data_IF_960630840606
#
_entry.id   IF_960630840606
#
_cell.length_a   1.000
_cell.length_b   1.000
_cell.length_c   1.000
_cell.angle_alpha   90.00
_cell.angle_beta   90.00
_cell.angle_gamma   90.00
#
_symmetry.space_group_name_H-M   'P 1'
#
loop_
_entity.id
_entity.type
_entity.pdbx_description
1 polymer ?
#
# COMPACT_ATOMS: atom_id res chain seq x y z
N UNK A 1 18.59 -5.48 23.47
CA UNK A 1 17.67 -6.51 23.43
C UNK A 1 17.49 -6.35 21.82
N UNK A 2 17.61 -7.11 20.94
CA UNK A 2 17.20 -7.32 19.54
C UNK A 2 15.38 -6.81 19.21
N UNK A 3 15.36 -5.96 18.52
CA UNK A 3 13.68 -5.83 18.05
C UNK A 3 12.90 -6.97 17.46
N UNK A 4 11.66 -6.68 17.72
CA UNK A 4 10.46 -7.84 17.50
C UNK A 4 10.35 -7.63 16.36
N UNK A 5 10.04 -8.51 15.61
CA UNK A 5 9.40 -8.74 14.22
C UNK A 5 8.29 -8.36 13.70
N UNK A 6 8.13 -7.65 12.81
CA UNK A 6 6.38 -7.53 12.64
C UNK A 6 6.21 -8.43 11.18
N UNK A 7 5.37 -9.29 11.68
CA UNK A 7 5.24 -10.50 10.95
C UNK A 7 4.14 -9.58 9.74
N UNK A 8 4.62 -9.43 8.65
CA UNK A 8 3.84 -8.75 7.71
C UNK A 8 2.98 -10.22 7.19
N UNK A 9 3.67 -11.27 6.80
CA UNK A 9 2.64 -12.37 6.21
C UNK A 9 1.94 -12.67 7.37
N UNK A 10 1.80 -13.05 8.52
CA UNK A 10 0.94 -13.49 9.26
C UNK A 10 -0.25 -12.47 9.79
N UNK A 11 0.17 -11.71 9.46
CA UNK A 11 -0.61 -10.05 9.47
C UNK A 11 -1.59 -10.16 7.97
N UNK A 12 -0.59 -9.97 7.23
CA UNK A 12 -1.39 -10.19 5.59
C UNK A 12 -2.54 -11.51 5.50
N UNK A 13 -2.33 -12.88 6.54
CA UNK A 13 -3.06 -13.70 6.16
C UNK A 13 -4.60 -13.33 6.97
N UNK A 14 -4.27 -13.06 7.82
CA UNK A 14 -5.61 -12.42 9.38
C UNK A 14 -6.39 -11.66 8.56
N UNK A 15 -5.51 -10.58 7.87
CA UNK A 15 -6.19 -9.53 6.86
C UNK A 15 -6.95 -9.56 5.67
N UNK A 16 -6.29 -10.80 4.82
CA UNK A 16 -7.10 -11.80 3.57
C UNK A 16 -8.35 -12.86 4.10
N UNK A 17 -8.49 -13.29 5.42
CA UNK A 17 -9.01 -13.99 6.14
C UNK A 17 -10.27 -13.27 6.28
N UNK A 18 -10.27 -11.82 6.50
CA UNK A 18 -11.34 -11.00 6.89
C UNK A 18 -12.22 -10.52 5.79
N UNK A 19 -11.32 -10.21 5.00
CA UNK A 19 -11.26 -9.68 3.24
C UNK A 19 -12.51 -10.94 2.63
N UNK A 20 -11.65 -12.78 2.93
CA UNK A 20 -12.65 -13.73 2.66
C UNK A 20 -13.99 -13.83 2.93
N UNK A 21 -14.08 -13.63 4.50
CA UNK A 21 -15.32 -13.63 5.11
C UNK A 21 -16.11 -12.47 4.57
N UNK A 22 -15.85 -11.39 4.34
CA UNK A 22 -16.88 -10.31 3.35
C UNK A 22 -17.18 -10.82 2.31
N UNK A 23 -15.94 -11.33 1.61
CA UNK A 23 -16.65 -11.95 0.08
C UNK A 23 -17.63 -12.89 0.04
N UNK A 24 -17.15 -13.89 0.87
CA UNK A 24 -18.57 -14.65 1.29
C UNK A 24 -20.18 -13.99 1.98
N UNK A 25 -20.14 -12.91 3.06
CA UNK A 25 -21.27 -12.07 3.49
C UNK A 25 -21.92 -11.48 2.13
N UNK A 26 -21.09 -10.93 1.06
CA UNK A 26 -21.45 -10.18 -0.17
C UNK A 26 -22.05 -11.28 -1.11
N UNK A 27 -21.53 -12.17 -1.57
CA UNK A 27 -21.53 -13.48 -2.42
C UNK A 27 -23.17 -14.12 -1.81
N UNK A 28 -23.80 -14.58 -0.56
CA UNK A 28 -24.80 -14.94 -0.03
C UNK A 28 -25.46 -13.75 -0.37
N UNK A 29 -25.47 -12.56 -0.48
CA UNK A 29 -25.95 -11.40 -0.97
C UNK A 29 -26.75 -11.21 -2.61
N UNK A 30 -26.10 -12.52 -3.00
CA UNK A 30 -25.97 -12.49 -4.34
C UNK A 30 -24.65 -10.74 -5.28
N UNK A 31 -23.56 -10.65 -4.32
CA UNK A 31 -22.95 -9.70 -5.16
C UNK A 31 -21.48 -10.61 -5.34
N UNK A 32 -20.81 -10.34 -6.37
CA UNK A 32 -19.38 -11.16 -6.46
C UNK A 32 -18.81 -10.38 -6.61
N UNK A 33 -17.64 -9.99 -5.81
CA UNK A 33 -16.63 -8.94 -5.21
C UNK A 33 -15.68 -9.27 -6.71
N UNK A 34 -15.41 -7.66 -7.58
CA UNK A 34 -14.58 -8.39 -8.48
C UNK A 34 -13.80 -7.03 -8.55
N UNK A 35 -12.11 -7.54 -9.07
CA UNK A 35 -10.89 -6.86 -9.35
C UNK A 35 -10.41 -6.76 -10.88
N UNK A 36 -10.73 -5.87 -11.55
CA UNK A 36 -9.79 -5.44 -13.04
C UNK A 36 -8.37 -5.29 -12.54
N UNK A 37 -7.35 -6.02 -13.08
CA UNK A 37 -6.15 -5.73 -12.71
C UNK A 37 -5.85 -5.13 -14.50
N UNK A 38 -5.02 -4.47 -14.52
CA UNK A 38 -4.43 -4.25 -15.69
C UNK A 38 -3.07 -3.86 -15.66
N UNK A 39 -2.38 -4.33 -16.69
CA UNK A 39 -0.46 -4.74 -16.89
C UNK A 39 -0.32 -4.23 -18.53
N UNK A 40 0.40 -3.57 -18.31
CA UNK A 40 0.84 -3.17 -19.53
C UNK A 40 2.38 -2.87 -19.54
N UNK A 41 2.87 -3.84 -20.75
CA UNK A 41 4.13 -4.16 -20.87
C UNK A 41 4.09 -5.34 -20.69
N UNK A 42 5.59 -5.84 -20.33
CA UNK A 42 6.11 -7.46 -19.49
C UNK A 42 7.30 -7.02 -18.38
N UNK A 43 6.98 -5.50 -17.90
CA UNK A 43 8.11 -5.67 -16.57
C UNK A 43 7.82 -7.14 -15.64
N UNK A 44 9.14 -7.55 -15.39
CA UNK A 44 9.57 -8.99 -14.69
C UNK A 44 9.04 -8.50 -13.34
N UNK A 45 8.95 -7.34 -12.59
CA UNK A 45 8.93 -7.17 -11.45
C UNK A 45 6.59 -6.54 -11.21
N UNK A 46 6.55 -6.17 -12.18
CA UNK A 46 5.32 -6.26 -12.47
C UNK A 46 3.95 -7.38 -12.78
N UNK A 47 5.05 -8.61 -13.46
CA UNK A 47 4.31 -9.20 -13.68
C UNK A 47 3.91 -10.35 -12.30
N UNK A 48 5.51 -10.22 -11.52
CA UNK A 48 5.53 -11.01 -9.93
C UNK A 48 4.27 -10.43 -9.16
N UNK A 49 4.12 -8.83 -9.27
CA UNK A 49 2.85 -8.42 -8.39
C UNK A 49 1.79 -8.73 -8.64
N UNK A 50 0.96 -8.88 -10.22
CA UNK A 50 -0.12 -8.80 -10.38
C UNK A 50 -0.63 -10.42 -10.27
N UNK A 51 0.53 -11.15 -10.73
CA UNK A 51 0.26 -12.98 -10.12
C UNK A 51 -0.11 -12.95 -8.64
N UNK A 52 0.56 -12.41 -7.63
CA UNK A 52 0.37 -12.04 -6.07
C UNK A 52 -1.02 -11.69 -6.27
N UNK A 53 -1.38 -10.52 -7.05
CA UNK A 53 -2.71 -9.80 -6.56
C UNK A 53 -3.89 -10.82 -7.37
N UNK A 54 -3.89 -11.60 -8.49
CA UNK A 54 -4.87 -12.52 -8.81
C UNK A 54 -5.06 -13.85 -7.92
N UNK A 55 -3.67 -14.46 -6.88
CA UNK A 55 -3.97 -15.29 -6.49
C UNK A 55 -4.36 -14.90 -5.01
N UNK A 56 -4.05 -13.83 -5.01
CA UNK A 56 -4.28 -13.32 -3.49
C UNK A 56 -6.49 -12.85 -3.83
N UNK A 57 -6.79 -12.62 -4.96
CA UNK A 57 -8.29 -13.08 -5.02
C UNK A 57 -8.84 -14.10 -5.40
N UNK A 58 -8.04 -15.49 -5.47
CA UNK A 58 -8.56 -16.14 -5.11
C UNK A 58 -8.47 -16.84 -4.05
N UNK A 59 -7.64 -16.75 -2.96
CA UNK A 59 -7.72 -16.58 -1.53
C UNK A 59 -8.76 -16.37 -1.13
N UNK A 60 -9.22 -15.20 -1.26
CA UNK A 60 -9.86 -14.28 -0.76
C UNK A 60 -11.98 -14.47 -1.43
N UNK A 61 -11.84 -15.35 -2.47
CA UNK A 61 -13.37 -15.45 -3.07
C UNK A 61 -13.59 -14.19 -3.33
N UNK A 62 -12.44 -13.85 -4.66
CA UNK A 62 -13.02 -12.48 -5.11
C UNK A 62 -12.60 -12.54 -6.78
N UNK A 63 -13.45 -12.07 -7.20
CA UNK A 63 -13.45 -12.49 -9.15
C UNK A 63 -12.44 -11.37 -9.37
N UNK A 64 -11.32 -11.79 -10.51
CA UNK A 64 -9.98 -11.00 -11.00
C UNK A 64 -10.41 -11.47 -12.24
N UNK A 65 -10.47 -10.36 -13.05
CA UNK A 65 -10.00 -10.05 -14.24
C UNK A 65 -9.05 -9.36 -14.50
N UNK A 66 -7.84 -10.28 -15.21
CA UNK A 66 -6.50 -9.99 -15.59
C UNK A 66 -6.52 -9.20 -17.26
N UNK A 67 -5.94 -8.30 -17.27
CA UNK A 67 -5.49 -7.74 -18.54
C UNK A 67 -4.71 -7.26 -19.10
N UNK A 68 -4.08 -8.46 -19.91
CA UNK A 68 -2.47 -7.75 -20.71
C UNK A 68 -2.58 -7.17 -21.43
N UNK A 69 -1.72 -5.89 -21.88
CA UNK A 69 -1.65 -5.16 -23.05
C UNK A 69 -0.19 -4.75 -23.26
N UNK A 70 0.02 -4.79 -24.64
CA UNK A 70 1.40 -4.51 -24.63
C UNK A 70 2.08 -3.66 -24.48
N UNK A 71 3.13 -3.21 -24.79
CA UNK A 71 3.89 -2.27 -23.76
C UNK A 71 4.11 -1.01 -25.32
N UNK A 72 3.44 -0.96 -26.27
CA UNK A 72 2.96 -0.55 -27.38
C UNK A 72 1.65 0.37 -27.03
N UNK A 73 1.04 -0.33 -26.47
CA UNK A 73 -0.10 0.26 -26.03
C UNK A 73 -0.02 2.02 -25.66
N UNK A 74 -1.40 2.81 -26.40
CA UNK A 74 -0.78 4.24 -26.24
C UNK A 74 -1.86 4.39 -25.53
N UNK A 75 -1.96 5.84 -24.88
CA UNK A 75 -2.80 6.15 -23.48
C UNK A 75 -4.28 6.22 -23.64
N UNK A 76 -4.81 6.61 -25.32
CA UNK A 76 -5.38 6.70 -25.44
C UNK A 76 -6.36 4.92 -25.73
N UNK A 77 -5.79 4.47 -25.96
CA UNK A 77 -5.96 2.86 -25.70
C UNK A 77 -6.40 2.05 -24.05
N UNK A 78 -5.58 2.59 -23.33
CA UNK A 78 -5.80 2.30 -22.12
C UNK A 78 -6.91 3.33 -21.50
N UNK A 79 -6.81 4.62 -21.68
CA UNK A 79 -7.99 4.70 -21.07
C UNK A 79 -9.59 4.49 -21.65
N UNK A 80 -9.78 4.14 -22.89
CA UNK A 80 -10.60 3.69 -23.35
C UNK A 80 -11.67 2.06 -22.84
N UNK A 81 -10.11 1.61 -22.22
CA UNK A 81 -10.16 0.04 -21.52
C UNK A 81 -10.33 0.25 -20.18
N UNK A 82 -10.05 1.73 -19.51
CA UNK A 82 -10.52 1.81 -18.27
C UNK A 82 -11.99 2.36 -18.28
N UNK A 83 -12.20 3.13 -19.51
CA UNK A 83 -13.91 3.65 -19.21
C UNK A 83 -14.70 2.92 -19.58
N UNK A 84 -14.35 1.64 -20.29
CA UNK A 84 -15.12 0.03 -20.50
C UNK A 84 -15.55 -0.82 -18.51
N UNK A 85 -14.40 -0.67 -18.36
CA UNK A 85 -14.06 -1.39 -16.99
C UNK A 85 -15.41 -0.28 -15.86
N UNK A 86 -15.17 0.88 -15.86
CA UNK A 86 -15.59 2.29 -15.09
C UNK A 86 -17.65 1.57 -15.46
N UNK A 87 -17.48 1.38 -16.45
CA UNK A 87 -19.40 1.66 -16.96
C UNK A 87 -19.47 0.05 -16.74
N UNK A 88 -18.78 -1.33 -16.34
CA UNK A 88 -19.38 -2.46 -16.07
C UNK A 88 -19.25 -2.78 -14.61
N UNK A 89 -20.88 -3.13 -14.15
CA UNK A 89 -21.59 -2.93 -13.08
C UNK A 89 -20.60 -4.19 -12.27
N UNK A 90 -20.24 -5.05 -13.01
CA UNK A 90 -19.60 -6.15 -12.30
C UNK A 90 -18.25 -6.29 -11.71
N UNK A 91 -17.70 -4.75 -11.80
CA UNK A 91 -16.51 -4.73 -11.74
C UNK A 91 -16.53 -3.61 -11.26
N UNK A 92 -15.81 -4.19 -9.61
CA UNK A 92 -15.91 -3.45 -8.21
C UNK A 92 -14.63 -2.65 -8.36
N UNK A 93 -13.57 -2.61 -8.21
CA UNK A 93 -12.32 -2.29 -8.02
C UNK A 93 -11.58 -2.34 -9.88
N UNK A 94 -10.51 -1.28 -10.02
CA UNK A 94 -9.77 -1.38 -11.29
C UNK A 94 -8.64 -0.91 -10.54
N UNK A 95 -7.63 -1.66 -10.95
CA UNK A 95 -5.72 -1.05 -10.50
C UNK A 95 -5.35 -1.22 -12.31
N UNK A 96 -5.02 -0.13 -12.00
CA UNK A 96 -3.66 -0.54 -12.87
C UNK A 96 -2.21 -0.37 -12.97
N UNK A 97 -1.85 -1.33 -13.03
CA UNK A 97 -0.24 -2.10 -12.15
C UNK A 97 0.81 -0.77 -12.63
N UNK A 98 1.29 0.00 -11.62
CA UNK A 98 2.73 0.92 -12.06
C UNK A 98 4.04 0.07 -11.83
N UNK A 99 5.16 0.32 -12.38
CA UNK A 99 5.35 1.58 -13.38
C UNK A 99 4.44 1.48 -14.77
N UNK A 100 4.08 2.68 -15.54
CA UNK A 100 3.85 1.97 -17.08
C UNK A 100 4.91 2.64 -17.83
N UNK A 101 4.44 2.31 -19.20
CA UNK A 101 5.17 2.88 -20.52
C UNK A 101 5.63 4.16 -20.35
N UNK A 102 6.61 4.67 -20.94
CA UNK A 102 6.82 6.36 -21.08
C UNK A 102 5.75 7.06 -21.70
N UNK A 103 5.61 6.18 -22.82
CA UNK A 103 4.49 7.30 -23.36
C UNK A 103 2.91 7.40 -22.67
N UNK A 104 2.68 6.64 -21.24
CA UNK A 104 1.86 6.85 -21.03
C UNK A 104 1.70 7.74 -19.92
N UNK A 105 1.15 8.74 -19.15
CA UNK A 105 1.14 9.54 -18.05
C UNK A 105 -0.08 8.98 -17.00
N UNK A 106 0.83 8.82 -15.50
CA UNK A 106 -0.01 7.74 -14.61
C UNK A 106 -0.84 9.17 -14.15
N UNK A 107 -0.87 9.89 -13.95
CA UNK A 107 -1.92 11.25 -12.90
C UNK A 107 -2.82 10.64 -14.20
N UNK A 108 -2.86 11.01 -15.60
CA UNK A 108 -4.62 10.85 -16.25
C UNK A 108 -5.01 9.08 -16.46
N UNK A 109 -4.25 8.85 -16.24
CA UNK A 109 -4.38 7.18 -15.82
C UNK A 109 -5.27 6.75 -14.65
N UNK A 110 -4.54 7.53 -13.39
CA UNK A 110 -5.08 7.36 -12.21
C UNK A 110 -6.41 8.16 -12.25
N UNK A 111 -6.66 9.72 -12.93
CA UNK A 111 -7.37 10.57 -12.96
C UNK A 111 -8.87 9.71 -13.55
N UNK A 112 -8.81 9.17 -14.49
CA UNK A 112 -9.52 8.01 -15.35
C UNK A 112 -10.48 7.41 -14.82
N UNK A 113 -9.62 6.46 -13.32
CA UNK A 113 -10.52 5.48 -12.40
C UNK A 113 -11.80 6.46 -11.65
N UNK A 114 -12.67 6.02 -11.57
CA UNK A 114 -13.36 6.55 -10.95
C UNK A 114 -13.42 6.45 -9.05
N UNK A 115 -13.64 7.53 -8.37
CA UNK A 115 -12.83 6.92 -6.86
C UNK A 115 -13.45 6.15 -6.19
N UNK A 116 -14.85 5.75 -7.03
CA UNK A 116 -15.70 4.61 -6.13
C UNK A 116 -15.29 3.24 -6.49
N UNK A 117 -14.20 3.54 -7.80
CA UNK A 117 -13.41 1.79 -8.02
C UNK A 117 -12.22 2.09 -7.44
N UNK A 118 -11.95 3.29 -7.47
CA UNK A 118 -10.17 3.37 -7.26
C UNK A 118 -9.57 2.85 -5.71
N UNK A 119 -9.25 1.38 -6.12
CA UNK A 119 -9.07 0.29 -5.11
C UNK A 119 -7.63 0.37 -4.33
N UNK A 120 -6.67 0.83 -4.89
CA UNK A 120 -5.49 1.52 -4.32
C UNK A 120 -5.74 2.90 -3.97
N UNK A 121 -6.79 3.20 -4.00
CA UNK A 121 -6.80 4.70 -3.38
C UNK A 121 -5.88 6.26 -3.72
N UNK A 122 -5.28 5.83 -4.45
CA UNK A 122 -4.51 7.04 -5.26
C UNK A 122 -5.31 8.27 -6.13
N UNK A 123 -6.49 8.28 -6.35
CA UNK A 123 -7.85 9.30 -7.08
C UNK A 123 -7.18 10.25 -6.20
N UNK A 124 -7.26 11.75 -6.47
CA UNK A 124 -7.12 12.85 -5.81
C UNK A 124 -8.18 13.23 -5.22
N UNK A 125 -9.58 12.52 -5.69
CA UNK A 125 -10.92 12.45 -4.89
C UNK A 125 -11.07 11.88 -3.73
N UNK A 126 -10.24 10.96 -3.61
CA UNK A 126 -10.28 9.91 -1.95
C UNK A 126 -9.19 9.97 -1.62
N UNK A 127 -7.65 10.59 -1.94
CA UNK A 127 -6.68 11.55 -1.18
C UNK A 127 -7.58 12.59 -0.33
N UNK A 128 -8.14 13.59 -1.19
CA UNK A 128 -8.79 14.64 -0.53
C UNK A 128 -9.64 14.66 0.53
N UNK A 129 -10.50 13.20 0.48
CA UNK A 129 -11.47 12.65 0.99
C UNK A 129 -10.56 12.22 2.05
N UNK A 130 -9.80 11.23 2.44
CA UNK A 130 -8.41 11.12 3.55
C UNK A 130 -8.06 12.20 3.96
N UNK A 131 -7.93 13.22 3.38
CA UNK A 131 -7.17 14.56 4.37
C UNK A 131 -8.52 15.25 5.51
N UNK A 132 -10.04 15.20 4.76
CA UNK A 132 -10.49 15.76 5.37
C UNK A 132 -11.09 14.76 6.49
N UNK A 133 -11.20 13.35 6.41
CA UNK A 133 -11.74 12.59 7.22
C UNK A 133 -12.81 11.95 6.71
N UNK A 134 -13.14 12.62 5.42
CA UNK A 134 -14.35 11.97 4.89
C UNK A 134 -14.09 10.08 4.45
N UNK A 135 -15.29 9.38 4.28
CA UNK A 135 -15.26 7.82 3.74
C UNK A 135 -14.50 7.87 2.85
N UNK A 136 -13.83 7.00 2.15
CA UNK A 136 -12.84 6.81 0.82
C UNK A 136 -11.62 5.69 0.87
N UNK A 137 -11.27 5.00 0.08
CA UNK A 137 -10.55 4.30 -0.04
C UNK A 137 -9.06 4.78 0.31
N UNK A 138 -8.52 3.90 1.66
CA UNK A 138 -7.28 4.48 1.88
C UNK A 138 -6.12 3.33 1.04
N UNK A 139 -5.17 4.32 0.44
CA UNK A 139 -4.08 3.95 -0.07
C UNK A 139 -3.54 2.91 0.17
N UNK A 140 -3.37 1.22 -0.39
CA UNK A 140 -3.26 -0.38 0.42
C UNK A 140 -1.54 -0.29 1.30
N UNK A 141 -0.76 0.26 0.62
CA UNK A 141 0.51 0.41 1.31
C UNK A 141 0.30 1.13 2.75
N UNK A 142 -0.22 2.50 2.41
CA UNK A 142 -0.17 3.31 3.71
C UNK A 142 -1.16 2.86 4.77
N UNK A 143 -2.06 2.40 4.44
CA UNK A 143 -2.88 1.69 5.23
C UNK A 143 -2.78 0.54 6.12
N UNK A 144 -1.84 -0.32 5.11
CA UNK A 144 -0.75 -1.30 5.89
C UNK A 144 -0.09 -1.54 6.59
N UNK A 145 0.60 0.00 6.74
CA UNK A 145 1.76 0.30 7.60
C UNK A 145 1.13 0.92 8.50
N UNK A 146 0.10 1.35 8.85
CA UNK A 146 -0.72 1.66 10.02
C UNK A 146 -1.49 0.43 10.92
N UNK A 147 -1.85 -0.42 9.91
CA UNK A 147 -2.51 -1.95 10.88
C UNK A 147 -1.04 -2.77 11.28
N UNK A 148 0.05 -2.60 10.93
CA UNK A 148 1.05 -3.23 11.01
C UNK A 148 1.77 -2.25 12.48
N UNK A 149 1.73 -1.22 12.32
CA UNK A 149 2.00 -0.64 13.25
C UNK A 149 0.96 -0.63 14.80
N UNK A 150 -0.35 -0.45 14.61
CA UNK A 150 -0.94 -1.19 15.53
C UNK A 150 -1.35 -2.37 16.08
N UNK A 151 -1.02 -3.58 15.31
CA UNK A 151 -0.63 -4.41 15.70
C UNK A 151 0.88 -4.99 16.88
N UNK A 152 1.46 -4.44 16.63
CA UNK A 152 2.82 -4.16 17.46
C UNK A 152 2.20 -3.84 19.14
N UNK A 153 0.52 -3.37 19.41
CA UNK A 153 0.18 -2.83 20.47
C UNK A 153 0.37 -1.11 20.55
N UNK A 154 1.33 -0.94 20.11
CA UNK A 154 1.58 1.06 20.17
C UNK A 154 0.83 1.31 19.79
N UNK A 155 0.30 2.13 21.13
CA UNK A 155 -0.77 3.53 20.38
C UNK A 155 0.21 5.10 19.77
N UNK A 156 -0.73 4.89 18.39
CA UNK A 156 0.16 5.96 17.54
C UNK A 156 -0.33 7.70 18.56
N UNK A 157 -1.65 7.38 19.39
CA UNK A 157 -1.80 8.54 19.76
C UNK A 157 -0.85 9.29 20.74
N UNK A 158 -0.85 10.93 20.17
CA UNK A 158 0.41 11.60 21.08
C UNK A 158 2.23 10.63 20.59
N UNK A 159 2.17 10.28 20.10
CA UNK A 159 3.59 9.38 19.07
C UNK A 159 3.95 10.58 18.38
N UNK A 160 5.54 10.73 18.41
CA UNK A 160 6.23 11.42 17.14
C UNK A 160 6.60 10.47 16.40
N UNK A 161 6.19 10.77 14.90
CA UNK A 161 5.89 9.62 13.46
C UNK A 161 7.22 10.62 13.00
N UNK A 162 7.82 9.80 11.76
CA UNK A 162 8.66 10.69 10.77
C UNK A 162 8.58 9.78 9.68
N UNK A 163 7.88 10.34 8.70
CA UNK A 163 7.82 9.40 7.06
C UNK A 163 8.94 9.93 6.35
N UNK A 164 10.44 9.26 6.22
CA UNK A 164 11.15 8.94 5.21
C UNK A 164 10.75 8.77 3.64
N UNK A 165 10.78 10.63 3.21
CA UNK A 165 9.55 9.94 1.25
C UNK A 165 8.44 10.66 1.47
N UNK A 166 8.21 11.26 0.55
CA UNK A 166 6.97 12.15 -0.19
C UNK A 166 6.39 12.19 -1.24
N UNK A 167 6.47 10.72 -1.38
CA UNK A 167 5.38 9.64 -2.85
C UNK A 167 4.14 10.21 -2.73
N UNK A 168 3.64 10.81 -4.21
CA UNK A 168 2.11 10.58 -3.83
C UNK A 168 1.21 9.34 -3.32
N UNK A 169 1.66 8.24 -3.48
CA UNK A 169 0.87 7.04 -3.13
C UNK A 169 1.83 6.35 -2.15
N UNK A 170 2.78 6.61 -1.48
CA UNK A 170 3.35 6.39 0.29
C UNK A 170 3.26 7.40 0.59
N UNK A 171 4.39 8.16 0.96
CA UNK A 171 4.98 8.94 2.18
C UNK A 171 4.31 10.16 2.43
N UNK A 172 3.31 10.53 1.72
CA UNK A 172 2.09 11.68 2.21
C UNK A 172 1.36 10.97 2.30
N UNK A 173 0.74 9.86 1.92
CA UNK A 173 -0.65 8.89 2.72
C UNK A 173 -0.34 8.90 3.87
N UNK A 174 1.14 7.83 3.93
CA UNK A 174 1.35 7.18 5.80
C UNK A 174 1.51 8.60 6.56
N UNK A 175 2.01 9.72 6.46
CA UNK A 175 1.41 10.89 7.12
C UNK A 175 0.34 11.11 7.56
N UNK A 176 -0.48 11.29 6.49
CA UNK A 176 -1.68 11.95 6.65
C UNK A 176 -2.75 10.93 7.46
N UNK A 177 -2.43 9.93 7.30
CA UNK A 177 -2.85 8.10 8.20
C UNK A 177 -2.36 8.28 9.84
N UNK A 178 -0.94 8.64 9.67
CA UNK A 178 -0.68 9.07 11.07
C UNK A 178 -0.71 9.92 11.98
N UNK A 179 -1.18 11.24 11.00
CA UNK A 179 -2.09 12.25 12.01
C UNK A 179 -3.31 12.21 12.02
N UNK A 180 -4.24 11.26 11.62
CA UNK A 180 -5.68 10.77 11.23
C UNK A 180 -5.71 10.02 12.99
N UNK A 181 -4.58 9.50 13.17
CA UNK A 181 -3.99 8.54 14.31
C UNK A 181 -3.97 9.20 15.73
N UNK A 182 -4.09 10.95 15.48
CA UNK A 182 -3.12 11.87 16.75
C UNK A 182 -1.91 11.82 16.51
N UNK A 183 -0.76 11.33 15.71
CA UNK A 183 0.42 11.46 16.13
C UNK A 183 0.82 13.31 15.36
N UNK A 184 1.70 13.20 16.11
CA UNK A 184 2.64 14.69 15.65
C UNK A 184 3.97 13.83 14.59
N UNK A 185 3.24 14.48 13.09
CA UNK A 185 4.07 14.04 12.09
C UNK A 185 5.25 14.84 11.24
N UNK A 186 6.10 14.38 11.37
CA UNK A 186 7.59 15.41 10.37
C UNK A 186 7.51 14.17 9.34
N UNK A 187 7.70 14.89 8.33
CA UNK A 187 7.50 14.31 6.73
C UNK A 187 8.77 14.63 6.06
N UNK A 188 9.94 13.90 5.93
CA UNK A 188 11.18 14.29 5.50
C UNK A 188 11.68 13.74 4.04
N UNK A 189 12.93 14.18 3.48
CA UNK A 189 13.01 14.23 2.19
C UNK A 189 14.43 14.55 1.95
N UNK A 190 14.95 14.32 0.20
CA UNK A 190 16.23 14.62 0.23
C UNK A 190 17.21 15.88 0.48
N UNK A 191 15.92 16.49 0.53
CA UNK A 191 16.15 18.70 1.18
C UNK A 191 16.47 18.67 2.68
N UNK A 192 16.10 17.56 3.45
CA UNK A 192 15.68 17.76 4.90
C UNK A 192 17.13 18.17 5.47
N UNK A 193 17.37 18.94 6.13
CA UNK A 193 18.54 19.46 6.97
C UNK A 193 18.15 18.36 8.31
N UNK A 194 19.54 17.78 8.87
CA UNK A 194 19.16 17.24 10.01
C UNK A 194 18.13 15.84 10.23
N UNK A 195 18.22 15.46 8.92
CA UNK A 195 17.39 14.34 8.64
C UNK A 195 18.14 13.25 9.74
N UNK A 196 19.15 13.05 10.28
CA UNK A 196 19.65 11.41 11.22
C UNK A 196 18.92 12.21 12.55
N UNK A 197 19.47 13.32 12.92
CA UNK A 197 18.93 13.87 14.08
C UNK A 197 17.21 13.92 14.42
N UNK A 198 16.60 14.18 13.74
CA UNK A 198 14.63 14.29 13.34
C UNK A 198 14.81 12.46 13.42
N UNK A 199 14.74 11.92 12.65
CA UNK A 199 14.85 10.12 12.85
C UNK A 199 15.29 9.60 13.82
N UNK A 200 16.23 10.35 14.63
CA UNK A 200 16.51 9.43 15.73
C UNK A 200 15.82 9.74 17.23
N UNK A 201 14.98 10.87 17.32
CA UNK A 201 13.71 11.43 18.30
C UNK A 201 12.41 10.70 17.54
N UNK A 202 12.14 9.73 16.43
CA UNK A 202 11.18 9.28 16.06
C UNK A 202 10.36 8.35 16.92
N UNK A 203 9.70 7.93 17.88
CA UNK A 203 8.63 6.73 18.49
C UNK A 203 8.05 5.94 17.11
N UNK A 204 8.03 6.33 16.00
CA UNK A 204 7.44 5.65 14.79
C UNK A 204 8.11 6.25 13.54
N UNK A 205 9.29 5.20 12.78
CA UNK A 205 9.58 5.20 11.72
C UNK A 205 9.12 4.91 10.23
N UNK A 206 8.80 5.71 9.58
CA UNK A 206 8.53 4.99 8.01
C UNK A 206 9.43 5.32 7.53
N UNK A 207 9.97 4.27 6.43
CA UNK A 207 11.08 5.01 5.40
C UNK A 207 10.71 3.83 4.28
N UNK A 208 10.59 5.13 3.05
CA UNK A 208 9.98 4.87 1.89
C UNK A 208 10.45 5.70 0.42
N UNK A 209 11.62 5.61 1.09
CA UNK A 209 13.25 6.38 -0.10
C UNK A 209 13.02 5.65 -1.12
N UNK A 210 13.27 4.36 -1.29
CA UNK A 210 13.33 3.43 -2.88
C UNK A 210 14.97 3.36 -2.74
N UNK A 211 15.76 3.11 -1.48
CA UNK A 211 17.06 3.08 -1.53
C UNK A 211 17.23 2.20 -0.47
N UNK A 212 18.01 1.07 -0.89
CA UNK A 212 18.34 -0.19 0.19
C UNK A 212 19.52 0.45 1.09
N UNK A 213 19.12 0.20 2.48
CA UNK A 213 20.28 0.43 3.55
C UNK A 213 20.05 1.97 3.67
N UNK A 214 19.65 2.66 3.14
CA UNK A 214 19.32 4.05 3.79
C UNK A 214 19.90 4.46 5.38
N UNK A 215 18.24 3.88 6.08
CA UNK A 215 18.27 4.23 7.02
C UNK A 215 19.47 3.34 8.00
N UNK A 216 20.28 3.86 8.98
CA UNK A 216 21.02 3.17 9.56
C UNK A 216 20.92 3.45 11.09
N UNK A 217 21.21 2.33 12.19
CA UNK A 217 21.31 2.09 13.35
C UNK A 217 20.76 3.47 13.88
N UNK A 218 21.73 4.07 14.16
CA UNK A 218 22.20 5.95 14.53
C UNK A 218 21.49 6.49 14.30
N UNK A 219 20.11 6.23 12.84
CA UNK A 219 19.01 7.01 12.87
C UNK A 219 17.93 6.61 13.72
N UNK A 220 17.72 5.44 14.44
CA UNK A 220 16.76 5.13 14.92
C UNK A 220 17.19 5.39 16.53
N UNK A 221 15.52 6.04 16.72
CA UNK A 221 15.60 5.83 18.33
C UNK A 221 15.07 4.32 19.14
N UNK A 222 16.11 4.64 20.44
CA UNK A 222 15.53 3.34 20.85
C UNK A 222 14.36 2.82 21.56
N UNK A 223 13.76 1.69 21.10
CA UNK A 223 12.45 1.54 21.37
C UNK A 223 11.14 1.76 20.19
N UNK A 224 11.84 2.33 19.52
CA UNK A 224 11.10 2.94 18.20
C UNK A 224 10.11 1.63 16.81
N UNK A 225 8.89 2.11 16.78
CA UNK A 225 8.72 1.22 15.82
C UNK A 225 9.14 1.37 14.42
N UNK A 226 9.73 0.87 13.24
CA UNK A 226 10.59 1.08 12.38
C UNK A 226 9.36 -0.05 10.96
N UNK A 227 9.23 1.06 10.26
CA UNK A 227 8.22 0.62 9.06
C UNK A 227 8.67 0.47 7.98
N UNK A 228 9.35 -0.21 7.04
CA UNK A 228 10.37 -0.11 6.20
C UNK A 228 9.36 -0.85 4.60
N UNK A 229 9.32 0.07 4.19
CA UNK A 229 8.36 0.24 2.82
C UNK A 229 9.21 -0.05 1.72
N UNK A 230 10.69 -0.04 1.66
CA UNK A 230 11.52 -0.05 0.58
C UNK A 230 11.45 -1.44 -0.10
N UNK A 231 11.46 -1.75 -1.14
CA UNK A 231 11.93 -2.76 -2.53
C UNK A 231 12.32 -2.55 -3.06
N UNK A 232 13.85 -2.89 -2.93
CA UNK A 232 15.23 -2.78 -3.46
C UNK A 232 15.83 -3.73 -3.82
N UNK A 233 15.65 -4.27 -4.96
CA UNK A 233 16.43 -5.18 -5.92
C UNK A 233 17.76 -5.13 -5.42
N UNK A 234 18.82 -5.51 -4.80
CA UNK A 234 20.32 -5.60 -4.79
C UNK A 234 21.12 -6.44 -6.04
N UNK A 235 22.24 -6.38 -6.10
CA UNK A 235 23.24 -6.76 -7.00
C UNK A 235 23.14 -8.49 -6.76
N UNK A 236 22.97 -8.70 -6.07
CA UNK A 236 22.86 -10.38 -5.08
C UNK A 236 21.37 -11.21 -5.68
N UNK A 237 20.91 -9.82 -6.39
CA UNK A 237 19.19 -10.58 -6.60
C UNK A 237 18.69 -10.39 -6.13
N UNK A 238 18.97 -10.47 -4.88
CA UNK A 238 17.48 -10.29 -3.46
C UNK A 238 17.06 -8.89 -2.92
N UNK A 239 16.25 -8.99 -2.39
CA UNK A 239 15.01 -7.93 -2.08
C UNK A 239 15.77 -7.62 -0.75
N UNK A 240 15.96 -5.61 -0.97
CA UNK A 240 16.59 -5.06 0.63
C UNK A 240 15.23 -3.78 0.61
N UNK A 241 15.07 -3.71 1.97
CA UNK A 241 14.66 -2.64 2.42
C UNK A 241 15.42 -1.41 2.34
N UNK A 242 14.70 -0.15 2.14
CA UNK A 242 15.55 0.98 2.50
C UNK A 242 16.14 1.02 3.98
N UNK A 243 15.85 0.15 4.93
CA UNK A 243 16.37 0.18 5.86
C UNK A 243 17.46 -0.72 6.35
N UNK A 244 18.82 -0.61 7.13
CA UNK A 244 19.21 -1.05 7.39
C UNK A 244 19.35 -2.23 8.44
N UNK A 245 18.71 -3.30 8.06
CA UNK A 245 17.76 -4.21 8.87
C UNK A 245 18.88 -4.53 10.23
N UNK A 246 19.74 -4.84 10.04
CA UNK A 246 20.71 -5.61 11.28
C UNK A 246 21.47 -4.34 11.88
N UNK A 247 21.74 -3.46 11.62
CA UNK A 247 21.62 -2.35 12.39
C UNK A 247 20.73 -1.43 12.75
N UNK A 248 19.32 -1.70 12.69
CA UNK A 248 17.94 -1.05 12.88
C UNK A 248 17.57 -2.17 14.07
N UNK A 249 17.42 -3.19 13.93
CA UNK A 249 17.15 -4.55 14.51
C UNK A 249 17.90 -4.29 16.00
N UNK A 250 19.30 -3.98 16.15
CA UNK A 250 19.63 -3.91 17.81
C UNK A 250 19.07 -2.50 18.25
N UNK A 251 18.63 -1.91 17.91
CA UNK A 251 17.93 -0.48 18.76
C UNK A 251 16.81 -0.25 18.42
N UNK A 252 15.69 -0.85 17.62
CA UNK A 252 14.59 -1.03 17.58
C UNK A 252 13.57 -1.83 18.26
N UNK A 253 12.42 -1.15 18.74
CA UNK A 253 11.71 -2.09 19.52
C UNK A 253 10.99 -3.13 18.78
N UNK A 254 10.48 -2.91 17.70
CA UNK A 254 9.60 -3.20 16.63
C UNK A 254 10.26 -2.88 14.96
N UNK A 255 10.14 -3.75 13.96
CA UNK A 255 10.97 -3.74 12.72
C UNK A 255 9.91 -4.26 11.96
N UNK A 256 9.79 -4.00 10.85
CA UNK A 256 9.12 -4.74 9.67
C UNK A 256 10.67 -5.25 8.83
N UNK A 257 10.59 -6.93 8.57
CA UNK A 257 11.61 -6.95 7.45
C UNK A 257 11.20 -6.91 6.09
N UNK A 258 11.93 -7.20 5.28
CA UNK A 258 12.13 -7.10 3.75
C UNK A 258 12.80 -8.41 3.26
N UNK A 259 12.26 -9.19 2.29
CA UNK A 259 11.00 -9.49 2.02
C UNK A 259 10.07 -10.21 3.48
N UNK A 260 9.00 -9.84 3.37
CA UNK A 260 7.94 -10.23 4.60
C UNK A 260 7.56 -9.22 4.86
N UNK A 261 7.93 -8.11 5.38
CA UNK A 261 6.82 -7.29 5.92
C UNK A 261 5.66 -6.52 5.25
N UNK A 262 5.94 -4.93 4.63
CA UNK A 262 4.53 -4.72 4.34
C UNK A 262 4.09 -5.36 2.74
N UNK A 263 5.02 -5.38 1.88
CA UNK A 263 4.60 -5.90 0.41
C UNK A 263 3.20 -7.07 0.73
N UNK A 264 3.24 -8.10 1.92
CA UNK A 264 2.24 -8.79 2.09
C UNK A 264 1.15 -7.93 2.00
N UNK A 265 1.34 -6.93 3.08
CA UNK A 265 0.00 -6.15 3.95
C UNK A 265 -0.43 -5.36 2.80
N UNK A 266 -0.02 -5.20 1.78
CA UNK A 266 -0.31 -3.94 0.40
C UNK A 266 -1.21 -4.81 -0.36
N UNK A 267 -1.08 -6.02 -0.46
CA UNK A 267 -1.91 -6.97 -1.40
C UNK A 267 -3.32 -7.29 -0.44
N UNK A 268 -2.88 -7.44 0.82
CA UNK A 268 -4.04 -7.72 1.79
C UNK A 268 -5.13 -6.56 2.26
N UNK A 269 -5.01 -5.54 1.98
CA UNK A 269 -5.19 -4.16 1.95
C UNK A 269 -5.98 -3.89 0.63
N UNK A 270 -5.61 -4.46 -0.67
CA UNK A 270 -6.45 -4.74 -1.91
C UNK A 270 -7.20 -5.43 -1.82
N UNK A 271 -7.73 -6.61 -1.39
CA UNK A 271 -8.41 -7.31 -1.25
C UNK A 271 -9.52 -6.86 -0.48
N UNK A 272 -9.30 -5.89 0.71
CA UNK A 272 -10.38 -5.25 1.80
C UNK A 272 -10.77 -4.00 1.11
N UNK A 273 -10.13 -3.34 0.15
CA UNK A 273 -10.47 -2.25 -0.51
C UNK A 273 -11.54 -2.82 -1.77
N UNK A 274 -11.37 -3.73 -1.58
CA UNK A 274 -11.86 -4.46 -3.03
C UNK A 274 -13.52 -5.20 -2.40
N UNK A 275 -13.77 -5.45 -1.47
CA UNK A 275 -14.96 -6.42 -0.65
C UNK A 275 -15.14 -4.57 -0.46
N UNK A 276 -14.80 -3.53 0.46
CA UNK A 276 -15.75 -2.97 0.71
C UNK A 276 -16.35 -1.75 -0.53
N UNK A 277 -15.70 -1.55 -2.00
CA UNK A 277 -15.63 -0.97 -2.82
C UNK A 277 -17.09 -1.99 -3.46
N UNK A 278 -17.21 -3.44 -3.29
CA UNK A 278 -18.35 -4.29 -3.82
C UNK A 278 -19.70 -4.11 -2.80
N UNK A 279 -19.47 -4.02 -1.72
CA UNK A 279 -20.52 -3.55 -0.28
C UNK A 279 -20.78 -1.78 -1.15
N UNK A 280 -20.17 -0.95 -0.69
CA UNK A 280 -20.49 0.45 -1.40
C UNK A 280 -21.00 0.83 -2.35
N UNK A 281 -20.95 0.17 -3.79
CA UNK A 281 -21.50 -0.11 -4.56
C UNK A 281 -22.74 -0.43 -4.62
N UNK A 282 -23.22 -1.30 -4.14
CA UNK A 282 -24.38 -2.35 -3.69
C UNK A 282 -25.22 -1.98 -2.88
N UNK A 283 -24.69 -0.36 -1.72
CA UNK A 283 -25.54 0.07 -0.90
C UNK A 283 -25.65 -1.45 0.46
N UNK A 284 -24.90 -2.09 0.52
CA UNK A 284 -25.10 -2.86 1.94
C UNK A 284 -23.58 -2.85 2.57
N UNK A 285 -23.89 -3.41 4.15
CA UNK A 285 -22.66 -2.86 4.98
C UNK A 285 -22.28 -4.27 5.04
N UNK A 286 -21.12 -4.31 5.24
CA UNK A 286 -20.27 -5.73 5.65
C UNK A 286 -19.24 -5.38 7.08
#
# INVERSE_FOLDING_TARGET
MSAQIIDGKALAAATKAEAAAEAEALKAKGIEPCLAVILVGENPASQVYVRGKVKDCGECGIKSLELRMPETTTQEELLVKIAELAADKTVNGILVQLPLPKQINEHAVIDAIPPEKDVDGFSPVNVGRMQTGQPCFLPCTPAGCIRMIESTGTKIDGKNAVVIGRSNIVGKPAALLLLAKNATVTVCHSHTANLKEICANADILVAAVGRAGFVTGDMVKPGAVVIDVGINRGADGKLHGDVNFEEASAVAGYITPVPGGVGPMTRAMLMKNTTQAAAMQNGVAI
#
